data_IF_976667577766
#
_entry.id   IF_976667577766
#
_cell.length_a   1.000
_cell.length_b   1.000
_cell.length_c   1.000
_cell.angle_alpha   90.00
_cell.angle_beta   90.00
_cell.angle_gamma   90.00
#
_symmetry.space_group_name_H-M   'P 1'
#
loop_
_entity.id
_entity.type
_entity.pdbx_description
1 polymer ?
#
# COMPACT_ATOMS: atom_id res chain seq x y z
N UNK A 1 6.21 12.11 12.32
CA UNK A 1 5.07 11.23 11.34
C UNK A 1 5.61 11.54 9.82
N UNK A 2 6.47 9.85 10.08
CA UNK A 2 6.81 9.24 8.39
C UNK A 2 6.14 9.09 7.43
N UNK A 3 5.81 9.90 6.63
CA UNK A 3 5.05 9.71 5.69
C UNK A 3 5.87 8.94 3.99
N UNK A 4 5.93 7.52 4.81
CA UNK A 4 6.38 6.67 3.65
C UNK A 4 5.96 6.80 1.80
N UNK A 5 4.95 7.31 1.85
CA UNK A 5 4.61 7.31 0.57
C UNK A 5 4.90 8.66 -0.79
N UNK A 6 5.13 9.66 0.85
CA UNK A 6 4.88 11.37 0.82
C UNK A 6 3.76 11.62 0.44
N UNK A 7 2.58 11.18 0.44
CA UNK A 7 1.05 10.92 0.06
C UNK A 7 1.07 10.92 -1.54
N UNK A 8 1.70 10.42 -2.05
CA UNK A 8 1.79 10.45 -3.57
C UNK A 8 0.65 9.00 -4.30
N UNK A 9 0.17 7.96 -2.98
CA UNK A 9 -0.85 7.29 -3.66
C UNK A 9 -2.21 8.12 -3.21
N UNK A 10 -2.99 8.38 -4.71
CA UNK A 10 -4.13 8.74 -4.51
C UNK A 10 -5.00 7.79 -3.85
N UNK A 11 -6.06 8.24 -3.14
CA UNK A 11 -7.29 7.73 -2.57
C UNK A 11 -6.83 6.09 -2.03
N UNK A 12 -5.66 6.53 -1.25
CA UNK A 12 -5.26 5.33 -0.43
C UNK A 12 -6.23 4.96 0.12
N UNK A 13 -6.90 3.14 0.16
CA UNK A 13 -7.43 2.70 1.29
C UNK A 13 -6.50 1.42 1.36
N UNK A 14 -7.08 1.42 2.88
CA UNK A 14 -6.91 -0.21 3.61
C UNK A 14 -7.78 -0.94 3.59
N UNK A 15 -7.99 -2.32 3.17
CA UNK A 15 -8.84 -3.28 3.75
C UNK A 15 -8.02 -4.57 4.44
N UNK A 16 -8.88 -4.56 5.61
CA UNK A 16 -8.42 -6.02 6.46
C UNK A 16 -9.26 -6.93 6.50
N UNK A 17 -8.83 -7.95 6.13
CA UNK A 17 -9.87 -9.30 5.84
C UNK A 17 -9.03 -10.59 6.77
N UNK A 18 -9.44 -10.73 7.79
CA UNK A 18 -9.12 -12.31 8.39
C UNK A 18 -7.15 -12.18 8.65
N UNK A 19 -6.44 -12.57 7.87
CA UNK A 19 -5.10 -12.02 7.63
C UNK A 19 -4.97 -11.70 6.37
N UNK A 20 -5.35 -10.69 5.78
CA UNK A 20 -5.24 -10.55 4.35
C UNK A 20 -5.43 -8.96 4.53
N UNK A 21 -4.00 -8.18 4.05
CA UNK A 21 -4.34 -6.94 4.04
C UNK A 21 -4.66 -6.48 2.33
N UNK A 22 -5.60 -5.49 1.79
CA UNK A 22 -5.53 -5.03 0.81
C UNK A 22 -5.19 -3.87 0.59
N UNK A 23 -4.15 -3.30 -0.17
CA UNK A 23 -3.38 -1.28 -0.09
C UNK A 23 -4.41 -1.52 -1.72
N UNK A 24 -5.37 -0.45 -1.66
CA UNK A 24 -6.07 0.19 -2.76
C UNK A 24 -5.71 1.66 -2.76
N UNK A 25 -5.82 2.28 -4.36
CA UNK A 25 -5.69 3.69 -4.74
C UNK A 25 -4.81 3.00 -6.53
N UNK A 26 -4.45 4.70 -6.27
CA UNK A 26 -4.10 5.13 -7.68
C UNK A 26 -2.33 6.03 -7.23
N UNK A 27 -1.38 4.81 -7.55
CA UNK A 27 -0.31 5.20 -7.91
C UNK A 27 0.21 6.24 -9.26
N UNK A 28 0.72 7.38 -9.12
CA UNK A 28 1.85 8.11 -10.33
C UNK A 28 2.59 7.24 -10.93
N UNK A 29 3.14 6.05 -10.60
CA UNK A 29 4.21 4.92 -11.04
C UNK A 29 4.03 3.99 -10.38
N UNK A 30 4.56 3.53 -11.15
CA UNK A 30 5.33 1.32 -10.35
C UNK A 30 6.12 1.97 -9.01
N UNK A 31 7.45 2.38 -9.02
CA UNK A 31 7.95 2.77 -7.61
C UNK A 31 7.40 3.40 -6.41
N UNK A 32 5.72 4.59 -7.00
CA UNK A 32 5.21 4.68 -5.96
C UNK A 32 4.25 3.59 -5.31
N UNK A 33 3.97 2.20 -6.01
CA UNK A 33 3.14 1.37 -5.85
C UNK A 33 3.87 0.22 -5.35
N UNK A 34 5.71 0.23 -5.12
CA UNK A 34 6.60 -0.29 -4.86
C UNK A 34 6.78 0.19 -3.25
N UNK A 35 7.12 1.31 -2.85
CA UNK A 35 6.94 1.88 -2.07
C UNK A 35 5.97 1.63 -1.06
N UNK A 36 4.71 1.72 -1.47
CA UNK A 36 3.77 1.31 -0.79
C UNK A 36 3.52 0.23 -0.02
N UNK A 37 3.90 -0.84 -1.35
CA UNK A 37 4.08 -2.25 -0.99
C UNK A 37 5.18 -2.75 0.59
N UNK A 38 6.07 -1.90 0.38
CA UNK A 38 7.19 -2.09 0.92
C UNK A 38 7.09 -1.59 2.99
N UNK A 39 6.56 -0.29 2.70
CA UNK A 39 5.88 0.60 3.42
C UNK A 39 4.92 -0.37 4.92
N UNK A 40 4.25 -1.47 3.90
CA UNK A 40 3.27 -1.87 4.08
C UNK A 40 3.51 -3.72 5.09
N UNK A 41 4.58 -3.75 4.05
CA UNK A 41 5.28 -5.24 4.40
C UNK A 41 5.83 -4.38 6.10
N UNK A 42 6.79 -3.80 6.12
CA UNK A 42 7.12 -3.65 6.91
C UNK A 42 6.59 -3.56 8.31
N UNK A 43 5.56 -2.98 8.47
CA UNK A 43 4.39 -3.07 9.49
C UNK A 43 3.91 -4.04 9.73
N UNK A 44 3.38 -4.72 9.08
CA UNK A 44 2.49 -6.15 9.05
C UNK A 44 3.08 -7.45 9.27
N UNK A 45 3.33 -8.07 10.51
CA UNK A 45 3.58 -9.06 10.62
C UNK A 45 2.85 -10.13 11.19
N UNK A 46 2.74 -11.29 10.38
CA UNK A 46 2.05 -12.74 9.70
C UNK A 46 0.75 -12.09 8.82
N UNK A 47 0.45 -10.83 8.16
CA UNK A 47 -0.31 -10.75 7.60
C UNK A 47 0.30 -11.02 6.11
N UNK A 48 -0.86 -11.43 5.26
CA UNK A 48 -0.70 -11.34 3.74
C UNK A 48 -0.89 -10.12 2.70
N UNK A 49 -0.09 -9.66 2.19
CA UNK A 49 -0.22 -8.31 1.73
C UNK A 49 -0.71 -8.56 0.10
N UNK A 50 -1.86 -7.65 -0.22
CA UNK A 50 -2.08 -7.66 -2.02
C UNK A 50 -2.25 -6.46 -1.84
N UNK A 51 -1.22 -6.30 -3.10
CA UNK A 51 -0.95 -4.85 -3.61
C UNK A 51 -2.13 -4.50 -4.74
N UNK A 52 -3.52 -3.68 -4.83
CA UNK A 52 -4.55 -3.79 -5.21
C UNK A 52 -4.50 -2.28 -5.80
N UNK A 53 -3.29 -1.32 -5.60
CA UNK A 53 -2.81 0.33 -5.99
C UNK A 53 -2.95 -0.02 -7.53
N UNK A 54 -3.59 0.66 -8.39
CA UNK A 54 -3.23 0.59 -9.86
C UNK A 54 -2.13 1.89 -9.98
N UNK A 55 -1.37 1.64 -11.52
CA UNK A 55 -0.67 2.96 -11.96
C UNK A 55 -1.32 3.36 -13.09
N UNK A 56 -1.18 4.47 -13.14
CA UNK A 56 -1.87 6.06 -14.29
C UNK A 56 -0.67 6.55 -14.68
#
# INVERSE_FOLDING_TARGET
>A
MNLRTASRVRDLQVHVQGQDVILRGVAPTYYVKQLATHAALDEIDQFTLTNDIDVA
#
